data_IF_327207188511
#
_entry.id   IF_327207188511
#
_cell.length_a   1.000
_cell.length_b   1.000
_cell.length_c   1.000
_cell.angle_alpha   90.00
_cell.angle_beta   90.00
_cell.angle_gamma   90.00
#
_symmetry.space_group_name_H-M   'P 1'
#
loop_
_entity.id
_entity.type
_entity.pdbx_description
1 polymer ?
#
# COMPACT_ATOMS: atom_id res chain seq x y z
N UNK A 1 -20.52 24.02 -13.27
CA UNK A 1 -20.18 24.83 -12.19
C UNK A 1 -19.62 23.12 -11.01
N UNK A 2 -18.44 22.92 -11.33
CA UNK A 2 -18.07 21.54 -10.21
C UNK A 2 -18.17 22.01 -9.35
N UNK A 3 -19.06 21.18 -8.62
CA UNK A 3 -19.24 21.42 -6.89
C UNK A 3 -18.06 20.48 -6.47
N UNK A 4 -17.23 20.95 -5.30
CA UNK A 4 -16.22 20.39 -4.93
C UNK A 4 -16.62 18.95 -3.89
N UNK A 5 -16.22 18.08 -4.09
CA UNK A 5 -16.95 16.91 -3.08
C UNK A 5 -17.00 17.05 -1.71
N UNK A 6 -17.81 16.96 -1.32
CA UNK A 6 -17.96 16.70 0.29
C UNK A 6 -17.35 15.67 0.62
N UNK A 7 -17.79 14.23 0.43
CA UNK A 7 -17.55 12.85 0.89
C UNK A 7 -16.63 12.45 0.20
N UNK A 8 -15.48 12.55 0.93
CA UNK A 8 -13.81 12.26 0.25
C UNK A 8 -13.21 10.96 1.23
N UNK A 9 -14.33 10.31 1.56
CA UNK A 9 -13.28 9.07 2.48
C UNK A 9 -14.48 8.40 2.17
N UNK A 10 -14.38 6.65 2.60
CA UNK A 10 -14.94 5.75 2.36
C UNK A 10 -16.02 5.58 3.49
N UNK A 11 -15.53 6.07 5.09
CA UNK A 11 -16.89 5.78 6.28
C UNK A 11 -17.63 7.02 6.11
N UNK A 12 -17.05 8.05 4.96
CA UNK A 12 -18.40 9.54 5.25
C UNK A 12 -19.06 9.61 4.32
N UNK A 13 -18.77 8.41 3.34
CA UNK A 13 -19.70 7.88 2.52
C UNK A 13 -20.87 6.83 2.54
N UNK A 14 -20.53 5.76 3.30
CA UNK A 14 -21.10 4.75 4.05
C UNK A 14 -22.06 5.40 5.14
N UNK A 15 -21.29 6.75 5.84
CA UNK A 15 -22.71 7.10 6.73
C UNK A 15 -23.36 7.78 6.01
N UNK A 16 -23.07 8.40 4.97
CA UNK A 16 -24.35 9.46 4.39
C UNK A 16 -25.45 8.61 3.53
N UNK A 17 -24.66 7.79 3.03
CA UNK A 17 -25.95 6.42 2.73
C UNK A 17 -27.23 6.26 3.95
N UNK A 18 -26.24 5.66 4.99
CA UNK A 18 -26.82 5.66 6.01
C UNK A 18 -28.18 6.56 6.47
N UNK A 19 -27.50 7.59 6.24
CA UNK A 19 -28.57 8.78 6.55
C UNK A 19 -29.25 9.04 5.67
N UNK A 20 -29.37 8.49 4.59
CA UNK A 20 -30.48 8.66 2.98
C UNK A 20 -31.22 7.36 3.67
N UNK A 21 -30.57 6.32 3.78
CA UNK A 21 -31.98 5.20 4.01
C UNK A 21 -33.01 5.85 5.39
N UNK A 22 -32.23 6.55 6.10
CA UNK A 22 -33.05 6.60 7.23
C UNK A 22 -33.88 7.50 7.02
N UNK A 23 -33.61 8.60 6.41
CA UNK A 23 -34.70 9.76 5.88
C UNK A 23 -35.64 8.68 4.54
N UNK A 24 -35.33 8.25 3.81
CA UNK A 24 -36.42 7.39 3.17
C UNK A 24 -35.50 6.07 2.22
N UNK A 25 -35.98 5.22 3.44
CA UNK A 25 -35.75 3.80 2.89
C UNK A 25 -36.41 3.09 1.58
N UNK A 26 -37.70 3.46 1.36
CA UNK A 26 -38.28 2.51 0.58
C UNK A 26 -38.17 2.34 -0.79
N UNK A 27 -37.68 2.75 -1.93
CA UNK A 27 -37.21 2.46 -2.64
C UNK A 27 -35.90 1.73 -2.75
N UNK A 28 -34.76 2.31 -2.02
CA UNK A 28 -34.12 1.54 -1.98
C UNK A 28 -34.38 -0.16 -1.46
N UNK A 29 -34.95 -0.51 -0.06
CA UNK A 29 -35.04 -1.64 0.46
C UNK A 29 -36.26 -2.39 -0.79
N UNK A 30 -37.13 -1.64 -1.73
CA UNK A 30 -37.31 -2.47 -2.94
C UNK A 30 -36.24 -2.88 -3.61
N UNK A 31 -35.39 -2.33 -3.82
CA UNK A 31 -33.75 -2.77 -4.75
C UNK A 31 -33.11 -3.90 -4.04
N UNK A 32 -32.80 -3.56 -2.72
CA UNK A 32 -32.64 -5.33 -2.10
C UNK A 32 -33.05 -6.02 -2.08
N UNK A 33 -34.52 -6.25 -1.94
CA UNK A 33 -35.46 -6.95 -2.04
C UNK A 33 -35.69 -8.00 -3.41
N UNK A 34 -35.66 -7.28 -4.18
CA UNK A 34 -35.18 -7.60 -5.48
C UNK A 34 -33.80 -8.14 -5.88
N UNK A 35 -33.09 -7.97 -5.66
CA UNK A 35 -31.55 -8.59 -5.83
C UNK A 35 -31.50 -9.56 -5.18
N UNK A 36 -31.86 -10.02 -3.59
CA UNK A 36 -31.92 -11.11 -3.14
C UNK A 36 -32.70 -11.75 -3.08
N UNK A 37 -34.12 -11.68 -3.50
CA UNK A 37 -35.12 -12.39 -3.73
C UNK A 37 -36.25 -12.36 -2.46
N UNK A 38 -35.59 -11.74 -1.59
CA UNK A 38 -36.45 -11.69 -0.48
C UNK A 38 -37.21 -10.94 -0.34
N UNK A 39 -39.26 -11.68 -0.37
CA UNK A 39 -40.04 -11.42 -0.51
C UNK A 39 -40.58 -10.57 0.77
N UNK A 40 -39.37 -10.62 1.55
CA UNK A 40 -39.85 -9.27 3.09
C UNK A 40 -38.74 -9.67 3.80
N UNK A 41 -37.95 -7.60 4.14
CA UNK A 41 -37.00 -8.18 5.68
C UNK A 41 -37.88 -7.96 6.41
N UNK A 42 -39.30 -7.63 6.79
CA UNK A 42 -39.95 -7.24 7.67
C UNK A 42 -40.19 -5.54 7.87
N UNK A 43 -40.15 -5.18 9.22
CA UNK A 43 -40.35 -3.40 9.67
C UNK A 43 -38.73 -2.80 9.79
N UNK A 44 -37.96 -1.92 8.60
CA UNK A 44 -37.04 -1.42 9.42
C UNK A 44 -37.52 -0.78 11.05
N UNK A 45 -36.48 -1.33 11.67
CA UNK A 45 -36.51 -0.86 13.09
C UNK A 45 -35.03 0.31 13.64
N UNK A 46 -33.80 -0.16 12.35
CA UNK A 46 -32.45 0.52 12.83
C UNK A 46 -31.56 0.18 11.48
N UNK A 47 -31.37 1.37 11.74
CA UNK A 47 -30.19 1.87 10.81
C UNK A 47 -28.93 1.88 10.88
N UNK A 48 -27.54 1.72 11.29
CA UNK A 48 -26.30 2.16 12.10
C UNK A 48 -24.69 2.17 10.94
N UNK A 49 -24.06 2.38 11.01
CA UNK A 49 -22.82 2.21 10.23
C UNK A 49 -21.25 1.59 11.62
N UNK A 50 -20.99 0.98 10.94
CA UNK A 50 -19.48 0.26 11.55
C UNK A 50 -19.92 -0.71 12.70
N UNK A 51 -21.22 -1.24 12.17
CA UNK A 51 -21.76 -2.47 13.22
C UNK A 51 -21.10 -3.66 13.12
N UNK A 52 -21.65 -4.78 13.97
CA UNK A 52 -21.75 -5.82 14.45
C UNK A 52 -20.63 -6.54 13.23
N UNK A 53 -19.27 -6.94 13.73
CA UNK A 53 -18.20 -7.60 12.33
C UNK A 53 -17.92 -6.84 12.01
N UNK A 54 -18.46 -5.44 11.78
CA UNK A 54 -17.66 -4.32 10.96
C UNK A 54 -18.27 -4.27 9.56
N UNK A 55 -19.37 -4.33 9.64
CA UNK A 55 -20.07 -4.24 8.16
C UNK A 55 -20.64 -2.45 8.32
N UNK A 56 -20.15 -1.98 6.90
CA UNK A 56 -19.76 -0.92 6.77
C UNK A 56 -21.41 -0.35 7.28
N UNK A 57 -22.75 -1.04 6.84
CA UNK A 57 -23.73 -0.33 6.71
C UNK A 57 -24.96 -1.31 7.61
N UNK A 58 -25.45 -1.38 8.87
CA UNK A 58 -26.04 -2.39 9.45
C UNK A 58 -27.48 -2.40 9.38
N UNK A 59 -28.85 -2.49 9.08
CA UNK A 59 -30.03 -2.53 9.06
C UNK A 59 -30.86 -3.62 9.85
N UNK A 60 -30.88 -3.22 10.58
CA UNK A 60 -31.90 -4.19 11.85
C UNK A 60 -33.81 -4.01 11.45
N UNK A 61 -34.22 -5.21 10.93
CA UNK A 61 -35.51 -5.40 11.02
C UNK A 61 -36.12 -5.92 11.90
N UNK A 62 -37.45 -5.96 12.10
CA UNK A 62 -38.34 -7.10 12.76
C UNK A 62 -39.24 -7.28 11.94
N UNK A 63 -38.86 -9.21 11.87
CA UNK A 63 -40.04 -10.08 11.01
C UNK A 63 -40.20 -11.09 11.62
N UNK A 64 -42.04 -11.37 11.94
CA UNK A 64 -42.41 -12.32 12.41
C UNK A 64 -41.69 -12.31 14.33
N UNK A 65 -41.90 -11.18 15.02
CA UNK A 65 -41.52 -10.84 16.49
C UNK A 65 -39.82 -11.29 16.63
N UNK A 66 -38.81 -11.20 15.63
CA UNK A 66 -37.33 -11.92 15.68
C UNK A 66 -36.87 -10.36 14.82
N UNK A 67 -35.47 -10.34 15.56
CA UNK A 67 -34.70 -9.70 14.94
C UNK A 67 -34.43 -10.67 13.06
N UNK A 68 -34.24 -9.69 12.53
CA UNK A 68 -33.61 -9.88 10.98
C UNK A 68 -32.76 -8.65 10.21
N UNK A 69 -31.66 -9.38 10.42
CA UNK A 69 -29.61 -8.48 10.06
C UNK A 69 -29.89 -8.51 8.78
N UNK A 70 -29.41 -7.29 8.31
CA UNK A 70 -28.84 -7.29 6.57
C UNK A 70 -27.77 -5.98 6.69
N UNK A 71 -26.90 -6.57 6.43
CA UNK A 71 -25.38 -5.67 6.13
C UNK A 71 -25.29 -5.59 4.98
N UNK A 72 -24.72 -4.30 4.62
CA UNK A 72 -24.11 -4.05 3.33
C UNK A 72 -22.64 -3.31 3.94
N UNK A 73 -22.05 -4.25 2.92
CA UNK A 73 -20.48 -3.97 2.53
C UNK A 73 -19.49 -3.13 1.74
N UNK A 74 -19.55 -2.10 1.66
CA UNK A 74 -19.06 -1.13 0.52
C UNK A 74 -17.85 -1.29 0.10
N UNK A 75 -17.58 -1.50 -1.30
CA UNK A 75 -15.97 -1.71 -1.99
C UNK A 75 -16.55 -0.25 -2.45
N UNK A 76 -15.22 0.06 -2.66
CA UNK A 76 -14.83 1.33 -2.99
C UNK A 76 -13.55 1.40 -4.18
N UNK A 77 -12.18 0.87 -3.77
CA UNK A 77 -11.44 0.94 -4.71
C UNK A 77 -10.46 -0.21 -3.78
N UNK A 78 -10.53 -1.33 -3.55
CA UNK A 78 -9.91 -2.56 -2.45
C UNK A 78 -10.51 -3.62 -2.65
N UNK A 79 -9.73 -4.81 -3.04
CA UNK A 79 -10.28 -6.56 -3.06
C UNK A 79 -11.19 -6.41 -2.22
N UNK A 80 -11.85 -7.13 -2.73
CA UNK A 80 -12.70 -8.46 -1.50
C UNK A 80 -11.95 -9.10 -1.40
N UNK A 81 -12.65 -9.34 -0.06
CA UNK A 81 -11.23 -10.49 0.74
C UNK A 81 -12.34 -11.98 0.85
N UNK A 82 -12.09 -13.17 0.76
CA UNK A 82 -13.40 -13.99 0.80
C UNK A 82 -13.20 -14.54 2.48
N UNK A 83 -12.42 -14.16 3.31
CA UNK A 83 -12.75 -14.53 4.51
C UNK A 83 -13.11 -13.48 5.23
N UNK A 84 -12.98 -12.21 4.90
CA UNK A 84 -14.02 -11.33 5.21
C UNK A 84 -15.89 -11.73 4.79
N UNK A 85 -15.93 -11.63 3.80
CA UNK A 85 -17.52 -12.52 3.65
C UNK A 85 -17.45 -13.50 4.11
N UNK A 86 -17.04 -15.09 4.04
CA UNK A 86 -17.74 -15.80 5.09
C UNK A 86 -17.67 -15.62 6.58
N UNK A 87 -17.24 -14.46 7.15
CA UNK A 87 -17.22 -13.60 8.27
C UNK A 87 -18.48 -13.63 8.42
N UNK A 88 -18.76 -12.73 7.37
CA UNK A 88 -20.01 -11.51 7.61
C UNK A 88 -20.98 -12.03 7.05
N UNK A 89 -20.80 -13.08 6.19
CA UNK A 89 -21.97 -13.54 5.47
C UNK A 89 -22.81 -14.70 6.94
N UNK A 90 -21.87 -15.31 7.58
CA UNK A 90 -22.31 -15.79 8.85
C UNK A 90 -23.37 -15.45 10.06
N UNK A 91 -22.70 -14.04 9.87
CA UNK A 91 -22.97 -13.25 11.35
C UNK A 91 -24.47 -12.52 10.99
N UNK A 92 -25.18 -12.65 9.61
CA UNK A 92 -26.18 -11.68 9.15
C UNK A 92 -27.16 -12.14 8.84
N UNK A 93 -28.21 -12.40 8.38
CA UNK A 93 -29.10 -13.00 7.72
C UNK A 93 -29.25 -12.94 6.44
N UNK A 94 -28.45 -11.55 5.84
CA UNK A 94 -28.40 -11.07 4.53
C UNK A 94 -27.33 -10.46 4.33
N UNK A 95 -26.00 -10.72 3.48
CA UNK A 95 -25.04 -9.62 3.39
C UNK A 95 -25.17 -9.15 1.89
N UNK A 96 -25.26 -8.16 1.64
CA UNK A 96 -25.60 -7.07 0.74
C UNK A 96 -23.42 -6.55 -0.08
N UNK A 97 -23.25 -6.79 -0.68
CA UNK A 97 -21.93 -6.17 -1.29
C UNK A 97 -22.01 -5.20 -2.61
N UNK A 98 -21.50 -3.46 -2.36
CA UNK A 98 -21.58 -2.38 -2.62
C UNK A 98 -21.09 -1.88 -3.11
N UNK A 99 -20.89 -2.24 -4.79
CA UNK A 99 -19.57 -2.16 -5.60
C UNK A 99 -19.86 -0.54 -6.54
N UNK A 100 -18.49 -0.05 -6.44
CA UNK A 100 -18.54 1.10 -7.57
C UNK A 100 -19.53 0.60 -9.00
N UNK A 101 -18.53 -0.45 -9.25
CA UNK A 101 -19.36 -0.75 -10.76
C UNK A 101 -19.22 -2.49 -11.04
N UNK A 102 -20.19 -3.19 -11.43
CA UNK A 102 -20.27 -4.45 -11.62
C UNK A 102 -19.09 -5.01 -12.12
N UNK A 103 -18.37 -4.62 -12.86
CA UNK A 103 -17.61 -5.37 -13.51
C UNK A 103 -16.00 -5.23 -12.59
N UNK A 104 -16.22 -4.72 -11.69
CA UNK A 104 -15.45 -5.02 -10.30
C UNK A 104 -15.02 -6.05 -9.59
N UNK A 105 -16.95 -6.70 -9.48
CA UNK A 105 -17.18 -7.98 -8.95
C UNK A 105 -16.62 -9.18 -9.47
N UNK A 106 -15.63 -9.81 -8.60
CA UNK A 106 -14.39 -10.79 -8.88
C UNK A 106 -15.48 -11.96 -9.02
N UNK A 107 -15.10 -12.88 -9.81
CA UNK A 107 -16.10 -13.94 -10.56
C UNK A 107 -16.10 -14.89 -9.33
N UNK A 108 -15.20 -15.23 -8.67
CA UNK A 108 -15.40 -16.63 -7.49
C UNK A 108 -16.68 -15.81 -5.98
N UNK A 109 -16.94 -14.76 -6.30
CA UNK A 109 -17.93 -14.43 -5.23
C UNK A 109 -19.44 -14.92 -5.56
N UNK A 110 -19.45 -15.03 -6.99
CA UNK A 110 -21.11 -15.27 -7.24
C UNK A 110 -20.61 -16.99 -6.99
N UNK A 111 -19.56 -17.74 -7.74
CA UNK A 111 -19.70 -18.91 -7.49
C UNK A 111 -19.07 -19.95 -6.18
N UNK A 112 -18.69 -19.04 -5.17
CA UNK A 112 -18.57 -19.28 -3.74
C UNK A 112 -19.48 -18.72 -2.72
N UNK A 113 -19.90 -17.79 -2.77
CA UNK A 113 -20.72 -17.09 -1.87
C UNK A 113 -22.23 -16.26 -2.69
N UNK A 114 -23.19 -17.55 -3.79
CA UNK A 114 -24.39 -17.25 -4.59
C UNK A 114 -25.37 -16.53 -3.59
N UNK A 115 -25.30 -16.75 -2.61
CA UNK A 115 -26.42 -15.93 -1.29
C UNK A 115 -25.87 -14.70 -1.36
N UNK A 116 -24.80 -14.26 -1.50
CA UNK A 116 -24.09 -12.59 -1.46
C UNK A 116 -24.81 -11.74 -2.57
N UNK A 117 -25.95 -10.83 -2.59
CA UNK A 117 -26.28 -10.12 -3.66
C UNK A 117 -25.10 -8.75 -3.80
N UNK A 118 -24.83 -8.78 -5.47
CA UNK A 118 -24.32 -7.27 -5.33
C UNK A 118 -25.13 -6.33 -5.66
N UNK A 119 -25.12 -5.17 -5.23
CA UNK A 119 -25.57 -4.14 -5.92
C UNK A 119 -24.50 -3.08 -6.07
N UNK A 120 -24.81 -1.78 -7.20
CA UNK A 120 -23.88 -1.11 -7.21
C UNK A 120 -24.22 0.40 -6.30
N UNK A 121 -23.15 1.22 -6.90
CA UNK A 121 -23.51 3.01 -6.23
C UNK A 121 -24.39 3.21 -6.93
N UNK A 122 -24.24 3.41 -8.45
CA UNK A 122 -25.03 4.07 -8.83
C UNK A 122 -26.71 3.65 -9.18
N UNK A 123 -27.29 2.64 -9.12
CA UNK A 123 -28.69 2.36 -8.85
C UNK A 123 -29.05 3.00 -7.67
N UNK A 124 -28.24 1.95 -6.23
CA UNK A 124 -28.23 2.76 -5.03
C UNK A 124 -28.71 4.00 -4.74
N UNK A 125 -27.87 5.30 -5.15
CA UNK A 125 -28.56 6.28 -5.35
C UNK A 125 -29.49 6.90 -6.27
N UNK A 126 -29.74 6.14 -7.36
CA UNK A 126 -30.65 6.89 -7.80
C UNK A 126 -32.54 6.07 -7.23
N UNK A 127 -32.05 5.56 -5.90
CA UNK A 127 -33.56 5.19 -5.05
C UNK A 127 -33.84 6.41 -4.27
N UNK A 128 -33.22 7.49 -3.88
CA UNK A 128 -33.21 8.64 -3.32
C UNK A 128 -33.43 9.70 -4.14
N UNK A 129 -34.34 10.57 -3.73
CA UNK A 129 -34.74 11.53 -4.32
C UNK A 129 -33.20 12.75 -3.87
N UNK A 130 -32.99 13.24 -4.58
CA UNK A 130 -31.85 14.48 -4.70
C UNK A 130 -30.57 13.82 -3.55
N UNK A 131 -29.92 12.79 -3.42
CA UNK A 131 -29.11 12.43 -2.26
C UNK A 131 -28.35 13.42 -2.50
N UNK A 132 -27.89 13.28 -0.94
CA UNK A 132 -26.73 14.61 -0.34
C UNK A 132 -25.14 14.04 -1.12
N UNK A 133 -25.39 12.58 -0.96
CA UNK A 133 -23.76 11.79 -1.32
C UNK A 133 -23.80 11.70 -2.74
N UNK A 134 -23.31 11.86 -4.21
CA UNK A 134 -22.87 11.91 -5.05
C UNK A 134 -22.05 11.08 -5.91
N UNK A 135 -22.07 10.83 -7.20
CA UNK A 135 -20.99 9.84 -7.95
C UNK A 135 -19.48 10.57 -7.78
N UNK A 136 -19.53 11.97 -8.05
CA UNK A 136 -18.33 12.66 -7.69
C UNK A 136 -18.07 12.85 -6.55
N UNK A 137 -18.92 12.74 -5.61
CA UNK A 137 -18.03 12.49 -4.66
C UNK A 137 -17.83 11.23 -4.23
N UNK A 138 -18.43 9.96 -4.35
CA UNK A 138 -17.46 8.39 -5.01
C UNK A 138 -16.18 8.23 -5.53
N UNK A 139 -16.33 9.00 -6.54
CA UNK A 139 -15.36 8.90 -7.48
C UNK A 139 -14.13 9.98 -6.80
N UNK A 140 -14.15 10.70 -6.17
CA UNK A 140 -13.27 11.58 -5.12
C UNK A 140 -12.40 11.15 -4.10
N UNK A 141 -13.37 9.57 -3.78
CA UNK A 141 -12.91 8.87 -2.54
C UNK A 141 -11.29 8.37 -2.34
N UNK A 142 -10.10 9.45 -2.01
CA UNK A 142 -8.99 9.38 -1.71
C UNK A 142 -8.64 7.98 -1.32
N UNK A 143 -7.51 7.14 -1.69
CA UNK A 143 -6.87 6.00 -1.36
C UNK A 143 -6.38 6.33 0.36
N UNK A 144 -6.86 5.58 1.50
CA UNK A 144 -6.07 5.96 2.77
C UNK A 144 -5.21 5.72 3.09
N UNK A 145 -4.04 6.66 3.09
CA UNK A 145 -2.75 6.26 3.33
C UNK A 145 -2.83 4.91 4.46
N UNK A 146 -3.86 4.72 5.14
CA UNK A 146 -3.74 3.61 6.24
C UNK A 146 -4.06 2.45 5.20
N UNK A 147 -4.88 2.41 4.42
CA UNK A 147 -4.79 0.97 3.64
C UNK A 147 -3.46 1.15 2.76
N UNK A 148 -2.40 1.68 2.30
CA UNK A 148 -1.17 0.84 2.29
C UNK A 148 -0.49 1.10 3.25
N UNK A 149 -0.77 1.41 4.45
CA UNK A 149 0.01 1.04 5.91
C UNK A 149 -0.36 -0.64 6.03
N UNK A 150 -1.70 -0.94 5.78
CA UNK A 150 -1.97 -1.95 5.88
C UNK A 150 -1.46 -3.22 5.42
N UNK A 151 -1.38 -2.72 4.30
CA UNK A 151 -0.87 -3.64 2.79
C UNK A 151 0.82 -3.98 3.28
N UNK A 152 1.27 -3.06 4.08
CA UNK A 152 2.74 -2.81 4.03
C UNK A 152 2.92 -3.96 5.54
N UNK A 153 1.75 -3.59 6.59
CA UNK A 153 1.82 -4.36 7.68
C UNK A 153 1.36 -5.88 7.31
N UNK A 154 0.98 -6.33 6.22
CA UNK A 154 0.67 -7.40 6.28
C UNK A 154 1.78 -8.43 5.48
N UNK A 155 2.43 -7.82 4.95
CA UNK A 155 3.77 -7.91 4.42
C UNK A 155 4.50 -9.14 5.36
N UNK A 156 4.70 -10.66 5.12
CA UNK A 156 5.79 -11.32 6.10
C UNK A 156 7.01 -11.52 5.61
N UNK A 157 8.14 -11.49 6.52
CA UNK A 157 9.70 -12.22 6.22
C UNK A 157 9.33 -13.24 6.88
N UNK A 158 8.86 -14.02 7.43
CA UNK A 158 9.08 -15.00 7.92
C UNK A 158 10.36 -16.24 7.56
N UNK A 159 10.77 -16.52 8.53
CA UNK A 159 11.93 -17.61 7.84
C UNK A 159 12.96 -16.83 6.65
N UNK A 160 13.07 -15.03 6.48
CA UNK A 160 14.10 -14.29 5.90
C UNK A 160 14.32 -13.13 7.03
N UNK A 161 15.82 -12.74 6.46
CA UNK A 161 16.06 -11.70 6.94
C UNK A 161 16.59 -11.64 8.77
N UNK A 162 16.86 -12.85 9.22
CA UNK A 162 16.51 -13.71 10.57
C UNK A 162 18.04 -12.53 11.26
N UNK A 163 17.50 -12.35 12.54
CA UNK A 163 18.21 -10.92 13.14
C UNK A 163 18.01 -9.53 12.66
N UNK A 164 17.59 -9.39 11.36
CA UNK A 164 17.29 -7.95 11.20
C UNK A 164 16.01 -7.27 11.99
N UNK A 165 16.20 -6.15 11.66
CA UNK A 165 15.35 -5.14 12.39
C UNK A 165 14.38 -4.60 11.56
N UNK A 166 13.27 -5.03 11.09
CA UNK A 166 12.65 -4.78 9.89
C UNK A 166 10.91 -3.64 11.32
N UNK A 167 10.76 -2.72 10.49
CA UNK A 167 9.88 -1.93 11.26
C UNK A 167 9.01 -1.05 10.09
N UNK A 168 7.58 -1.06 10.41
CA UNK A 168 7.06 -0.20 9.48
C UNK A 168 6.56 0.78 10.35
N UNK A 169 7.16 1.98 9.65
CA UNK A 169 6.89 3.91 10.23
C UNK A 169 6.64 4.39 8.74
N UNK A 170 6.51 6.30 9.08
CA UNK A 170 6.36 6.55 8.05
C UNK A 170 7.82 7.55 8.23
N UNK A 171 7.80 7.72 6.42
CA UNK A 171 9.38 8.62 6.55
C UNK A 171 9.30 10.08 6.21
N UNK A 172 10.31 10.54 6.46
CA UNK A 172 10.37 12.12 6.04
C UNK A 172 9.68 12.81 5.59
N UNK A 173 8.81 12.38 4.48
CA UNK A 173 7.50 12.79 4.21
C UNK A 173 6.09 12.40 4.47
N UNK A 174 6.68 11.69 5.85
CA UNK A 174 4.67 10.91 6.51
C UNK A 174 4.14 9.61 5.12
N UNK A 175 5.14 9.82 4.65
CA UNK A 175 4.18 8.63 3.49
C UNK A 175 4.65 7.40 4.53
N UNK A 176 3.92 6.17 3.71
CA UNK A 176 3.95 4.38 4.62
C UNK A 176 5.15 4.12 4.11
N UNK A 177 5.77 3.01 4.96
CA UNK A 177 7.64 2.57 4.62
C UNK A 177 7.87 1.57 5.48
N UNK A 178 8.11 0.69 4.88
CA UNK A 178 9.13 -0.76 5.95
C UNK A 178 10.64 -0.05 5.39
N UNK A 179 11.08 -0.05 7.05
CA UNK A 179 12.68 0.08 6.65
C UNK A 179 13.07 -1.21 7.37
N UNK A 180 14.47 -1.89 6.75
CA UNK A 180 15.29 -2.28 7.40
C UNK A 180 16.42 -2.31 7.74
N UNK A 181 16.83 -2.93 8.66
CA UNK A 181 18.54 -2.54 9.33
C UNK A 181 19.10 -4.03 9.47
N UNK A 182 19.99 -4.28 9.26
CA UNK A 182 20.87 -5.49 9.25
C UNK A 182 21.52 -5.48 10.77
N UNK A 183 22.00 -6.89 11.73
CA UNK A 183 23.04 -6.67 12.27
C UNK A 183 24.60 -6.11 11.93
N UNK A 184 25.18 -5.74 12.78
CA UNK A 184 26.65 -4.89 12.61
C UNK A 184 27.41 -6.14 11.39
N UNK A 185 27.96 -5.54 10.29
CA UNK A 185 28.92 -6.29 9.61
C UNK A 185 30.54 -6.20 10.30
N UNK A 186 31.31 -6.91 9.64
CA UNK A 186 32.57 -6.94 10.17
C UNK A 186 33.31 -5.27 10.75
N UNK A 187 32.70 -4.02 9.92
CA UNK A 187 33.20 -3.35 9.64
C UNK A 187 32.97 -2.27 10.76
N UNK A 188 31.88 -2.71 11.22
CA UNK A 188 31.02 -1.98 12.70
C UNK A 188 29.84 -1.31 11.60
N UNK A 189 29.25 -1.54 10.40
CA UNK A 189 28.44 -0.69 9.74
C UNK A 189 26.96 -1.87 9.80
N UNK A 190 25.81 -1.16 9.10
CA UNK A 190 24.51 -1.98 8.91
C UNK A 190 24.53 -1.82 7.23
N UNK A 191 23.89 -3.11 7.05
CA UNK A 191 23.12 -2.98 5.50
C UNK A 191 21.87 -1.92 6.40
N UNK A 192 20.86 -1.10 5.48
CA UNK A 192 19.81 -0.36 6.04
C UNK A 192 18.84 -0.03 4.12
N UNK A 193 17.70 -0.08 4.55
CA UNK A 193 17.05 0.60 3.65
C UNK A 193 15.66 0.36 3.90
N UNK A 194 14.68 0.63 2.61
CA UNK A 194 13.16 1.19 3.14
C UNK A 194 12.32 0.70 1.93
N UNK A 195 11.27 0.00 1.98
CA UNK A 195 10.35 -0.18 1.02
C UNK A 195 9.35 1.02 0.85
N UNK A 196 9.04 1.98 -0.26
CA UNK A 196 8.07 3.53 0.15
C UNK A 196 7.76 3.36 -0.92
N UNK A 197 6.48 4.41 -0.84
CA UNK A 197 6.20 5.31 -1.89
C UNK A 197 7.02 6.40 -2.61
N UNK A 198 6.76 6.32 -3.84
CA UNK A 198 7.43 7.23 -4.86
C UNK A 198 6.91 8.88 -4.63
N UNK A 199 7.89 9.65 -4.23
CA UNK A 199 7.63 10.93 -4.35
C UNK A 199 7.30 11.60 -3.18
N UNK A 200 6.39 12.88 -3.46
CA UNK A 200 6.06 13.55 -1.89
C UNK A 200 4.39 13.33 -1.31
N UNK A 201 4.26 12.60 -0.59
CA UNK A 201 2.55 12.85 -0.76
C UNK A 201 2.46 11.06 -1.46
N UNK A 202 1.00 10.43 -0.94
CA UNK A 202 0.57 9.66 -1.29
C UNK A 202 -0.15 10.02 -2.93
N UNK A 203 -0.52 9.27 -4.15
CA UNK A 203 -1.61 9.81 -4.89
C UNK A 203 -2.83 9.43 -4.35
N UNK A 204 -3.25 10.05 -5.28
CA UNK A 204 -5.43 9.90 -4.90
C UNK A 204 -5.52 9.00 -5.26
N UNK A 205 -5.10 8.33 -6.56
CA UNK A 205 -5.56 6.98 -7.13
C UNK A 205 -4.75 5.81 -6.77
N UNK A 206 -5.17 4.32 -6.73
CA UNK A 206 -4.34 3.81 -6.27
C UNK A 206 -3.71 2.98 -7.35
N UNK A 207 -4.30 3.18 -8.67
CA UNK A 207 -3.59 2.34 -9.76
C UNK A 207 -2.55 3.67 -10.26
N UNK A 208 -2.35 4.53 -9.65
CA UNK A 208 -1.53 5.80 -9.68
C UNK A 208 -0.09 5.66 -8.57
N UNK A 209 -0.06 5.06 -7.40
CA UNK A 209 0.62 4.77 -6.55
C UNK A 209 1.92 3.84 -7.23
N UNK A 210 2.95 3.89 -6.80
CA UNK A 210 4.19 3.53 -6.87
C UNK A 210 5.06 2.91 -6.19
N UNK A 211 5.68 2.25 -5.82
CA UNK A 211 6.83 1.96 -4.75
C UNK A 211 8.09 1.91 -5.68
N UNK A 212 9.18 1.87 -4.06
CA UNK A 212 10.14 1.73 -4.62
C UNK A 212 11.18 0.90 -3.72
N UNK A 213 12.01 0.27 -3.57
CA UNK A 213 13.08 -0.01 -2.47
C UNK A 213 14.23 0.64 -2.59
N UNK A 214 14.87 0.96 -1.79
CA UNK A 214 16.18 1.63 -1.34
C UNK A 214 16.64 0.56 -0.76
N UNK A 215 18.13 0.02 -0.98
CA UNK A 215 19.07 -0.78 -0.48
C UNK A 215 20.45 -0.39 -0.37
N UNK A 216 20.99 -0.06 0.79
CA UNK A 216 22.09 0.63 0.76
C UNK A 216 23.15 0.25 2.01
N UNK A 217 24.60 0.43 2.54
CA UNK A 217 24.74 0.50 3.64
C UNK A 217 25.05 1.63 3.96
N UNK A 218 24.95 1.65 5.78
CA UNK A 218 25.04 2.82 5.77
C UNK A 218 26.42 3.52 6.36
N UNK A 219 26.40 5.13 5.52
CA UNK A 219 27.56 5.58 5.71
C UNK A 219 27.39 7.21 6.35
N UNK A 220 28.74 7.35 7.45
CA UNK A 220 28.90 8.18 7.85
C UNK A 220 28.95 9.55 7.21
N UNK A 221 28.79 11.18 7.21
CA UNK A 221 29.00 12.04 6.57
C UNK A 221 30.00 12.89 7.09
N UNK A 222 31.33 12.20 6.66
CA UNK A 222 32.71 12.75 7.13
C UNK A 222 33.82 12.40 5.65
N UNK A 223 34.46 12.89 5.83
CA UNK A 223 35.88 13.14 4.93
C UNK A 223 36.38 12.07 4.53
N UNK A 224 36.13 11.00 5.58
CA UNK A 224 36.99 9.84 4.88
C UNK A 224 36.00 9.02 4.01
N UNK A 225 35.04 9.42 4.38
CA UNK A 225 33.08 8.74 3.02
C UNK A 225 33.25 10.14 1.76
N UNK A 226 33.20 10.91 2.30
CA UNK A 226 33.02 11.77 0.71
C UNK A 226 34.47 12.85 1.08
N UNK A 227 35.29 12.67 -0.59
CA UNK A 227 35.94 14.05 -0.20
C UNK A 227 36.51 14.11 -1.71
N UNK A 228 36.96 15.36 -2.16
CA UNK A 228 36.97 15.50 -3.65
C UNK A 228 38.18 14.24 -4.39
N UNK A 229 37.83 13.55 -5.35
CA UNK A 229 38.21 12.47 -6.28
C UNK A 229 39.47 12.95 -7.10
N UNK A 230 39.83 14.66 -7.11
CA UNK A 230 40.82 14.56 -7.80
C UNK A 230 42.11 15.06 -6.81
N UNK A 231 41.41 14.91 -5.46
CA UNK A 231 42.83 15.56 -4.76
C UNK A 231 43.10 13.94 -3.99
N UNK A 232 42.52 13.29 -4.29
CA UNK A 232 42.59 11.58 -3.36
C UNK A 232 42.08 10.60 -4.16
N UNK A 233 43.47 9.17 -4.19
CA UNK A 233 43.41 8.29 -4.65
C UNK A 233 42.75 7.12 -3.58
N UNK A 234 42.36 7.27 -3.28
CA UNK A 234 41.36 6.38 -2.15
C UNK A 234 40.57 6.25 -2.56
N UNK A 235 39.98 5.28 -2.20
CA UNK A 235 38.43 4.14 -2.37
C UNK A 235 37.83 4.42 -0.51
N UNK A 236 36.71 5.39 -1.00
CA UNK A 236 35.84 5.08 0.24
C UNK A 236 34.98 3.66 0.45
N UNK A 237 35.02 3.24 1.46
CA UNK A 237 34.64 1.80 1.99
C UNK A 237 33.23 1.48 1.07
N UNK A 238 32.41 2.60 1.16
CA UNK A 238 31.09 2.28 0.61
C UNK A 238 31.12 1.69 -0.85
N UNK A 239 32.35 2.40 -1.12
CA UNK A 239 32.33 1.99 -3.32
C UNK A 239 32.86 0.27 -3.08
N UNK A 240 33.58 0.12 -1.79
CA UNK A 240 33.90 -1.08 -1.83
C UNK A 240 33.13 -2.55 -1.54
N UNK A 241 31.89 -2.01 -0.89
CA UNK A 241 30.89 -2.71 -0.70
C UNK A 241 29.72 -2.27 -1.67
N UNK A 242 29.32 -1.44 -2.14
CA UNK A 242 28.76 -1.77 -3.84
C UNK A 242 29.57 -2.50 -4.96
N UNK A 243 30.61 -2.38 -4.82
CA UNK A 243 31.39 -2.88 -5.77
C UNK A 243 31.07 -4.82 -5.31
N UNK A 244 31.16 -5.10 -3.91
CA UNK A 244 30.84 -6.60 -3.82
C UNK A 244 29.08 -6.63 -3.80
N UNK A 245 28.51 -5.91 -3.45
CA UNK A 245 26.83 -5.82 -4.22
C UNK A 245 26.74 -6.17 -5.76
N UNK A 246 27.84 -5.59 -6.41
CA UNK A 246 27.90 -5.58 -7.99
C UNK A 246 27.93 -7.27 -7.99
N UNK A 247 29.19 -7.19 -7.75
CA UNK A 247 30.21 -8.72 -8.10
C UNK A 247 29.17 -9.86 -7.46
N UNK A 248 28.64 -9.84 -6.08
CA UNK A 248 28.28 -10.96 -5.36
C UNK A 248 26.42 -11.29 -5.62
N UNK A 249 25.91 -10.25 -5.97
CA UNK A 249 24.72 -10.47 -5.96
C UNK A 249 23.76 -9.79 -7.18
N UNK A 250 24.33 -8.94 -7.76
CA UNK A 250 23.41 -8.50 -8.93
C UNK A 250 23.87 -8.90 -10.20
N UNK A 251 25.02 -9.08 -10.46
CA UNK A 251 25.78 -9.77 -11.57
C UNK A 251 24.97 -10.42 -12.46
N UNK A 252 24.25 -9.57 -13.83
CA UNK A 252 22.97 -10.88 -14.45
C UNK A 252 21.89 -10.72 -14.10
N UNK A 253 21.67 -10.52 -13.15
CA UNK A 253 20.44 -10.45 -12.50
C UNK A 253 19.70 -9.10 -12.36
N UNK A 254 19.98 -7.78 -12.32
CA UNK A 254 19.91 -6.74 -12.30
C UNK A 254 18.31 -6.50 -12.71
N UNK A 255 17.68 -7.06 -13.59
CA UNK A 255 16.58 -7.22 -14.19
C UNK A 255 15.58 -7.84 -13.44
N UNK A 256 16.02 -8.68 -13.31
CA UNK A 256 14.90 -9.70 -12.39
C UNK A 256 14.65 -9.41 -10.85
N UNK A 257 15.79 -8.39 -10.32
CA UNK A 257 16.09 -8.15 -8.76
C UNK A 257 15.57 -6.53 -8.84
N UNK A 258 14.93 -6.05 -10.29
CA UNK A 258 14.20 -4.83 -10.11
C UNK A 258 15.78 -3.43 -10.51
N UNK A 259 16.61 -3.87 -10.54
CA UNK A 259 17.31 -2.92 -10.25
C UNK A 259 16.86 -1.32 -11.43
N UNK A 260 17.24 -0.27 -10.94
CA UNK A 260 17.26 0.87 -11.49
C UNK A 260 18.70 1.07 -11.94
N UNK A 261 18.69 1.09 -13.31
CA UNK A 261 19.90 1.95 -14.08
C UNK A 261 20.17 3.03 -13.99
N UNK A 262 19.41 4.39 -13.12
CA UNK A 262 18.97 5.46 -13.58
C UNK A 262 20.03 6.16 -12.75
N UNK A 263 20.89 7.16 -13.52
CA UNK A 263 22.11 7.58 -12.75
C UNK A 263 22.12 8.25 -11.12
N UNK A 264 22.85 8.48 -10.67
CA UNK A 264 22.61 9.25 -9.20
C UNK A 264 22.24 10.49 -9.27
N UNK A 265 21.68 10.52 -8.17
CA UNK A 265 20.98 12.06 -7.93
C UNK A 265 22.45 13.04 -7.32
N UNK A 266 22.26 14.41 -7.25
CA UNK A 266 23.57 15.32 -6.84
C UNK A 266 22.77 15.49 -5.08
N UNK A 267 23.79 15.42 -4.64
CA UNK A 267 23.35 16.06 -3.19
C UNK A 267 23.60 17.62 -2.70
N UNK A 268 22.90 18.21 -2.57
CA UNK A 268 23.38 19.79 -2.12
C UNK A 268 24.05 19.55 0.02
N UNK A 269 24.32 18.99 0.00
CA UNK A 269 25.49 18.86 1.28
C UNK A 269 26.95 18.68 0.88
N UNK A 270 27.36 19.84 2.00
CA UNK A 270 28.75 20.43 1.98
C UNK A 270 29.86 18.77 1.25
N UNK A 271 29.84 17.73 2.12
CA UNK A 271 30.52 16.58 1.53
C UNK A 271 29.61 16.09 0.79
N UNK A 272 28.40 15.73 0.57
CA UNK A 272 27.34 14.53 0.02
C UNK A 272 27.67 15.21 -1.75
N UNK A 273 28.08 16.19 -2.15
CA UNK A 273 28.37 16.47 -3.52
C UNK A 273 29.52 15.93 -3.96
N UNK A 274 30.12 14.94 -3.20
CA UNK A 274 31.63 14.24 -3.40
C UNK A 274 31.05 12.82 -4.31
N UNK A 275 29.36 12.76 -3.75
CA UNK A 275 29.14 11.27 -3.79
C UNK A 275 29.44 10.71 -5.02
N UNK A 276 28.55 11.67 -6.47
CA UNK A 276 28.38 11.29 -7.98
C UNK A 276 29.81 11.07 -8.16
N UNK A 277 30.84 12.29 -8.20
CA UNK A 277 32.43 12.14 -8.89
C UNK A 277 32.98 10.95 -8.19
N UNK A 278 32.69 10.50 -6.99
CA UNK A 278 33.19 9.27 -6.23
C UNK A 278 32.87 7.90 -6.87
N UNK A 279 31.48 8.31 -7.03
CA UNK A 279 30.83 6.84 -7.59
C UNK A 279 31.40 6.80 -9.33
N UNK A 280 31.71 7.68 -10.09
CA UNK A 280 31.55 7.77 -11.64
C UNK A 280 33.32 7.11 -11.26
N UNK A 281 34.36 7.90 -10.71
CA UNK A 281 35.88 7.33 -10.31
C UNK A 281 36.17 6.31 -10.48
N UNK A 282 34.84 5.15 -9.22
CA UNK A 282 35.26 4.14 -9.06
C UNK A 282 34.61 2.70 -9.19
N UNK A 283 33.27 3.61 -9.37
CA UNK A 283 32.35 2.57 -9.97
C UNK A 283 32.55 2.31 -11.63
N UNK A 284 32.45 3.43 -12.13
CA UNK A 284 31.96 3.66 -13.71
C UNK A 284 30.85 3.14 -13.86
N UNK A 285 30.64 2.27 -14.89
CA UNK A 285 29.25 2.40 -15.32
C UNK A 285 28.13 1.51 -14.40
N UNK A 286 28.81 0.99 -13.18
CA UNK A 286 27.90 0.95 -12.05
C UNK A 286 27.72 2.00 -11.12
N UNK A 287 27.73 3.08 -11.72
CA UNK A 287 27.15 4.13 -10.97
C UNK A 287 26.24 4.22 -10.15
N UNK A 288 24.95 3.98 -11.00
CA UNK A 288 23.90 4.01 -10.73
C UNK A 288 23.36 3.31 -9.15
N UNK A 289 24.48 2.49 -8.70
CA UNK A 289 24.31 1.91 -7.70
C UNK A 289 24.61 2.75 -6.50
N UNK A 290 24.99 4.24 -6.45
CA UNK A 290 25.40 5.20 -5.32
C UNK A 290 23.73 5.88 -5.38
N UNK A 291 22.88 5.46 -5.30
CA UNK A 291 21.57 6.56 -4.70
C UNK A 291 21.68 6.18 -2.91
N UNK A 292 20.60 7.17 -2.69
CA UNK A 292 20.38 7.32 -1.35
C UNK A 292 20.87 8.39 -0.97
N UNK A 293 21.11 8.52 0.22
CA UNK A 293 21.20 9.75 1.10
C UNK A 293 22.21 9.72 1.88
N UNK A 294 23.19 11.06 1.77
CA UNK A 294 24.38 11.05 2.45
C UNK A 294 24.66 12.34 3.59
N UNK A 295 23.57 11.61 4.54
CA UNK A 295 22.99 11.88 5.78
C UNK A 295 23.52 11.10 7.12
N UNK A 296 24.23 10.20 6.93
CA UNK A 296 24.68 9.06 7.59
C UNK A 296 23.50 7.99 7.72
N UNK A 297 22.43 7.98 7.13
CA UNK A 297 21.67 7.05 6.79
C UNK A 297 21.74 5.40 5.75
N UNK A 298 21.67 6.05 4.46
CA UNK A 298 22.58 4.50 3.79
C UNK A 298 22.92 5.04 2.27
N UNK A 299 23.44 4.46 1.51
CA UNK A 299 23.62 4.73 0.39
C UNK A 299 23.87 3.27 -0.45
N UNK A 300 23.19 3.11 -1.40
CA UNK A 300 23.33 1.71 -2.52
C UNK A 300 21.89 2.17 -3.41
N UNK A 301 21.94 1.10 -4.42
CA UNK A 301 20.76 1.32 -5.33
C UNK A 301 19.42 1.40 -4.68
N UNK A 302 18.54 1.69 -5.94
CA UNK A 302 17.10 1.75 -5.78
C UNK A 302 16.68 0.88 -7.08
N UNK A 303 15.64 0.52 -6.78
CA UNK A 303 14.64 -0.50 -7.69
C UNK A 303 14.15 0.38 -8.81
N UNK A 304 13.31 -0.10 -9.51
CA UNK A 304 12.39 0.34 -10.78
C UNK A 304 11.24 0.65 -9.53
N UNK A 305 10.74 1.67 -10.34
CA UNK A 305 9.21 1.73 -9.62
C UNK A 305 7.99 0.88 -10.50
N UNK A 306 7.77 0.25 -9.39
CA UNK A 306 6.57 -0.65 -9.57
C UNK A 306 5.08 -0.13 -8.97
N UNK A 307 4.25 -0.84 -9.70
CA UNK A 307 2.77 -0.84 -8.89
C UNK A 307 2.47 -1.16 -7.83
N UNK A 308 1.50 -0.83 -6.60
CA UNK A 308 0.90 -1.19 -5.73
C UNK A 308 1.21 -3.15 -5.45
N UNK A 309 0.14 -3.42 -6.39
CA UNK A 309 -0.08 -4.65 -6.63
C UNK A 309 1.60 -5.24 -7.13
N UNK A 310 2.30 -4.91 -7.22
CA UNK A 310 3.45 -5.50 -6.90
C UNK A 310 3.90 -5.71 -5.86
N UNK A 311 3.88 -5.30 -4.75
CA UNK A 311 4.39 -4.97 -3.52
C UNK A 311 5.39 -6.20 -2.61
N UNK A 312 4.49 -7.53 -3.12
CA UNK A 312 5.29 -8.76 -2.44
C UNK A 312 6.33 -9.12 -3.14
N UNK A 313 6.27 -8.88 -4.62
CA UNK A 313 7.57 -9.05 -5.87
C UNK A 313 8.33 -8.01 -4.96
N UNK A 314 8.09 -7.03 -4.60
CA UNK A 314 9.05 -6.04 -4.53
C UNK A 314 9.79 -6.25 -2.67
N UNK A 315 9.15 -6.50 -1.90
CA UNK A 315 9.60 -7.48 -0.62
C UNK A 315 10.75 -8.14 -0.79
N UNK A 316 9.74 -9.32 -1.78
CA UNK A 316 10.53 -11.02 -1.90
C UNK A 316 11.97 -10.38 -2.41
N UNK A 317 12.13 -9.50 -3.34
CA UNK A 317 13.15 -9.38 -4.14
C UNK A 317 14.28 -8.54 -3.52
N UNK A 318 13.74 -7.14 -2.27
CA UNK A 318 14.32 -6.81 -1.38
C UNK A 318 14.91 -7.44 -0.74
N UNK A 319 14.30 -8.19 -0.09
CA UNK A 319 14.67 -9.58 1.32
C UNK A 319 15.47 -10.32 0.57
N UNK A 320 15.84 -10.87 -0.89
CA UNK A 320 16.99 -11.74 -1.42
C UNK A 320 18.02 -10.85 -1.09
N UNK A 321 18.04 -9.29 -1.92
CA UNK A 321 19.29 -8.65 -2.04
C UNK A 321 19.73 -8.78 -0.77
N UNK A 322 18.93 -8.44 0.68
CA UNK A 322 19.64 -7.89 1.70
C UNK A 322 20.38 -9.08 2.03
N UNK A 323 19.90 -10.03 1.91
CA UNK A 323 20.52 -11.83 2.27
C UNK A 323 21.54 -12.09 1.35
N UNK A 324 21.55 -12.27 0.62
CA UNK A 324 22.84 -12.30 -0.66
C UNK A 324 23.97 -11.04 -0.42
N UNK A 325 23.87 -9.78 -0.22
CA UNK A 325 24.73 -9.28 0.23
C UNK A 325 25.39 -8.97 1.64
N UNK A 326 24.36 -9.48 2.77
CA UNK A 326 24.86 -9.73 4.13
C UNK A 326 25.49 -10.74 4.38
N UNK A 327 25.44 -11.79 3.30
CA UNK A 327 26.10 -12.83 3.46
C UNK A 327 27.44 -12.91 2.63
N UNK A 328 27.50 -12.39 2.19
CA UNK A 328 28.68 -11.78 0.88
C UNK A 328 29.74 -10.83 1.62
N UNK A 329 29.16 -10.02 2.88
CA UNK A 329 30.00 -8.79 3.44
C UNK A 329 29.89 -9.85 4.52
N UNK A 330 29.70 -10.87 4.89
CA UNK A 330 30.30 -11.42 6.07
C UNK A 330 30.98 -12.81 5.64
N UNK A 331 31.40 -13.38 5.13
CA UNK A 331 31.94 -14.22 4.15
C UNK A 331 33.69 -14.44 4.29
#
# INVERSE_FOLDING_TARGET
>A
MELSPIYTTEPMATRALAAEIRQDARRFLNLLRHRSGARSFGALQRVRCEALEQVDVLLEFERDGEPYLVGIEAKFNHELGRDQISRESSALDTLFVLVPDFDAVPEWLHDEFPEVPVIGWKETLECFIAPRITIDDLAAIKVPKVAIEAQLNGLSFEGRLVGWRIETERNGNGNPSIVFESPELPDGRTLRGQIQVVGRGVPDQVEDVRLESHIGIAVSEDETSYFDPERSDSVPIWIENLKTLQREVLTGEEDRLLISRRAPGTSRRALGRWKKPLAQKHLGEHAYLAKGYTDGWAIGPKTKNVPLERLEELATVTAEIFERWYAAETS
#
